data_IF_785412586101
#
_entry.id   IF_785412586101
#
_cell.length_a   1.000
_cell.length_b   1.000
_cell.length_c   1.000
_cell.angle_alpha   90.00
_cell.angle_beta   90.00
_cell.angle_gamma   90.00
#
_symmetry.space_group_name_H-M   'P 1'
#
loop_
_entity.id
_entity.type
_entity.pdbx_description
1 polymer ?
#
# COMPACT_ATOMS: atom_id res chain seq x y z
N UNK A 1 45.92 -7.32 25.78
CA UNK A 1 45.01 -6.98 25.76
C UNK A 1 44.03 -5.66 24.78
N UNK A 2 45.48 -4.66 24.62
CA UNK A 2 45.28 -3.38 23.84
C UNK A 2 44.83 -3.83 21.87
N UNK A 3 45.95 -4.74 21.81
CA UNK A 3 45.58 -5.37 20.70
C UNK A 3 44.22 -5.34 20.01
N UNK A 4 43.43 -6.59 20.76
CA UNK A 4 42.69 -7.49 20.72
C UNK A 4 41.19 -6.00 20.74
N UNK A 5 41.53 -5.73 21.40
CA UNK A 5 40.21 -4.24 22.07
C UNK A 5 40.40 -3.65 20.30
N UNK A 6 41.79 -3.02 19.77
CA UNK A 6 41.46 -2.48 18.94
C UNK A 6 40.94 -3.31 17.40
N UNK A 7 41.33 -4.38 17.38
CA UNK A 7 40.87 -5.62 16.36
C UNK A 7 39.51 -5.85 16.89
N UNK A 8 38.60 -5.92 17.70
CA UNK A 8 37.07 -5.70 17.70
C UNK A 8 36.40 -4.66 17.68
N UNK A 9 37.12 -3.80 17.63
CA UNK A 9 36.65 -2.19 17.58
C UNK A 9 36.66 -1.94 16.00
N UNK A 10 37.59 -2.73 15.03
CA UNK A 10 37.88 -2.19 13.75
C UNK A 10 36.80 -3.04 12.88
N UNK A 11 36.33 -4.52 13.61
CA UNK A 11 35.15 -5.59 13.37
C UNK A 11 33.80 -4.60 13.05
N UNK A 12 33.80 -4.13 14.58
CA UNK A 12 32.46 -3.77 14.79
C UNK A 12 32.31 -1.99 13.75
N UNK A 13 33.32 -1.53 13.46
CA UNK A 13 32.92 -0.35 12.46
C UNK A 13 32.83 -0.77 11.22
N UNK A 14 33.72 -1.99 11.14
CA UNK A 14 33.04 -1.87 9.44
C UNK A 14 32.11 -2.78 9.21
N UNK A 15 31.47 -3.67 10.21
CA UNK A 15 29.99 -3.99 10.09
C UNK A 15 29.36 -2.98 9.51
N UNK A 16 29.02 -2.13 11.03
CA UNK A 16 28.18 -0.58 10.70
C UNK A 16 27.90 -0.22 9.49
N UNK A 17 29.91 0.04 8.91
CA UNK A 17 29.75 0.80 7.54
C UNK A 17 29.41 -0.19 6.39
N UNK A 18 28.74 -1.35 6.42
CA UNK A 18 28.59 -2.06 5.62
C UNK A 18 27.54 -2.39 5.53
N UNK A 19 26.72 -2.01 6.64
CA UNK A 19 25.37 -2.07 6.89
C UNK A 19 24.57 -0.57 6.56
N UNK A 20 25.36 0.23 7.01
CA UNK A 20 24.71 1.21 5.82
C UNK A 20 24.31 1.59 4.61
N UNK A 21 26.02 1.26 4.01
CA UNK A 21 25.70 0.83 2.87
C UNK A 21 24.38 0.20 2.13
N UNK A 22 24.29 -0.81 2.95
CA UNK A 22 23.20 -2.11 2.37
C UNK A 22 22.26 -1.10 2.53
N UNK A 23 21.68 -0.82 3.26
CA UNK A 23 20.95 -0.23 4.07
C UNK A 23 20.04 1.07 3.13
N UNK A 24 21.36 2.16 2.27
CA UNK A 24 20.90 3.59 1.00
C UNK A 24 20.46 2.92 0.16
N UNK A 25 20.73 1.57 -0.41
CA UNK A 25 20.34 0.76 -1.15
C UNK A 25 18.82 0.38 -1.33
N UNK A 26 18.61 -0.13 -0.04
CA UNK A 26 17.67 -1.17 0.31
C UNK A 26 16.16 0.17 -0.11
N UNK A 27 16.87 1.23 0.52
CA UNK A 27 15.48 1.95 0.93
C UNK A 27 15.79 3.24 -0.19
N UNK A 28 15.51 2.86 -1.16
CA UNK A 28 16.63 4.41 -2.47
C UNK A 28 14.43 4.63 -2.49
N UNK A 29 14.32 6.02 -2.44
CA UNK A 29 12.93 6.35 -2.87
C UNK A 29 12.45 6.08 -4.28
N UNK A 30 11.21 6.52 -4.56
CA UNK A 30 10.37 5.78 -6.04
C UNK A 30 10.28 7.52 -6.13
N UNK A 31 10.61 7.91 -7.54
CA UNK A 31 10.06 9.66 -8.03
C UNK A 31 8.54 9.52 -8.13
N UNK A 32 7.66 10.33 -7.70
CA UNK A 32 6.14 10.17 -7.88
C UNK A 32 6.16 11.12 -8.44
N UNK A 33 5.40 10.55 -10.29
CA UNK A 33 5.59 11.58 -11.16
C UNK A 33 4.29 10.51 -12.48
N UNK A 34 3.69 10.97 -12.93
CA UNK A 34 2.70 10.31 -13.89
C UNK A 34 3.30 9.48 -14.56
N UNK A 35 4.13 9.17 -14.60
CA UNK A 35 5.07 7.70 -14.92
C UNK A 35 5.70 6.95 -14.16
N UNK A 36 5.39 7.06 -12.76
CA UNK A 36 5.71 6.45 -11.46
C UNK A 36 4.82 5.17 -11.22
N UNK A 37 5.56 3.94 -11.23
CA UNK A 37 5.14 2.10 -11.42
C UNK A 37 4.23 1.88 -10.15
N UNK A 38 4.11 3.04 -9.66
CA UNK A 38 2.63 3.12 -8.67
C UNK A 38 1.71 2.80 -8.86
N UNK A 39 1.47 3.11 -10.17
CA UNK A 39 -0.39 2.84 -10.22
C UNK A 39 -0.97 1.49 -10.81
N UNK A 40 -2.18 1.79 -10.68
CA UNK A 40 -3.16 0.36 -10.82
C UNK A 40 -3.44 0.06 -9.53
N UNK A 41 -4.15 -1.05 -9.62
CA UNK A 41 -4.32 -2.56 -8.35
C UNK A 41 -3.30 -3.09 -7.33
N UNK A 42 -3.41 -2.94 -6.70
CA UNK A 42 -2.19 -3.44 -5.85
C UNK A 42 -3.45 -4.12 -4.56
N UNK A 43 -2.69 -5.21 -3.39
CA UNK A 43 -3.11 -6.27 -2.87
C UNK A 43 -2.31 -6.50 -1.31
N UNK A 44 -2.51 -6.29 -0.65
CA UNK A 44 -1.66 -6.04 0.99
C UNK A 44 -1.34 -7.48 0.79
N UNK A 45 0.08 -7.89 0.92
CA UNK A 45 0.72 -9.03 1.53
C UNK A 45 1.05 -8.96 2.40
N UNK A 46 2.16 -8.26 3.28
CA UNK A 46 2.20 -8.34 4.70
C UNK A 46 2.89 -6.60 4.58
N UNK A 47 2.68 -6.06 6.52
CA UNK A 47 2.45 -4.88 6.84
C UNK A 47 3.62 -5.09 8.06
N UNK A 48 3.95 -3.89 8.31
CA UNK A 48 5.05 -4.17 9.64
C UNK A 48 4.34 -2.14 10.27
N UNK A 49 4.84 -2.21 11.62
CA UNK A 49 4.65 -0.91 12.28
C UNK A 49 5.52 -0.20 13.27
N UNK A 50 6.06 1.13 13.70
CA UNK A 50 7.19 0.91 14.54
C UNK A 50 6.73 1.36 16.19
N UNK A 51 5.31 1.79 15.90
CA UNK A 51 4.87 2.04 17.54
C UNK A 51 3.82 0.68 18.11
N UNK A 52 3.81 0.78 18.61
CA UNK A 52 3.04 -0.76 19.47
C UNK A 52 1.53 -0.20 19.73
N UNK A 53 1.46 1.01 19.58
CA UNK A 53 0.06 1.64 19.81
C UNK A 53 -0.84 1.16 18.37
N UNK A 54 -0.13 0.96 16.99
CA UNK A 54 -0.37 0.75 15.89
C UNK A 54 -0.97 -0.62 15.18
N UNK A 55 0.06 -1.25 16.09
CA UNK A 55 -0.60 -2.86 15.72
C UNK A 55 -2.19 -3.47 16.00
N UNK A 56 -2.92 -2.62 17.18
CA UNK A 56 -4.23 -3.13 16.89
C UNK A 56 -4.88 -3.18 15.31
N UNK A 57 -4.62 -1.36 15.28
CA UNK A 57 -5.55 -0.86 14.01
C UNK A 57 -5.42 -1.34 12.64
N UNK A 58 -3.78 -2.05 11.98
CA UNK A 58 -3.59 -2.76 11.05
C UNK A 58 -4.05 -4.37 11.56
N UNK A 59 -4.26 -5.31 12.61
CA UNK A 59 -4.47 -6.27 12.63
C UNK A 59 -5.75 -6.66 12.05
N UNK A 60 -6.50 -5.51 13.13
CA UNK A 60 -8.16 -5.45 12.37
C UNK A 60 -8.30 -5.62 11.18
N UNK A 61 -7.47 -5.06 10.12
CA UNK A 61 -7.68 -5.52 8.53
C UNK A 61 -7.50 -7.32 8.15
N UNK A 62 -8.51 -7.60 8.00
CA UNK A 62 -8.18 -9.30 7.56
C UNK A 62 -7.41 -9.52 5.89
N UNK A 63 -7.73 -8.48 5.04
CA UNK A 63 -7.36 -8.40 3.34
C UNK A 63 -7.37 -7.14 3.37
N UNK A 64 -6.79 -6.14 2.16
CA UNK A 64 -6.79 -5.02 1.88
C UNK A 64 -6.33 -5.29 0.26
N UNK A 65 -6.65 -4.09 -0.19
CA UNK A 65 -6.22 -3.63 -1.74
C UNK A 65 -6.77 -2.18 -1.92
N UNK A 66 -5.76 -1.43 -2.35
CA UNK A 66 -5.51 -0.26 -3.28
C UNK A 66 -5.83 0.14 -4.68
N UNK A 67 -6.21 0.96 -5.30
CA UNK A 67 -5.93 1.10 -6.42
C UNK A 67 -5.38 2.54 -6.93
N UNK A 68 -4.30 3.01 -7.50
CA UNK A 68 -3.65 3.99 -7.23
C UNK A 68 -4.15 5.04 -8.93
N UNK A 69 -4.50 6.14 -9.01
CA UNK A 69 -4.47 6.21 -10.37
C UNK A 69 -4.16 8.02 -10.53
N UNK A 70 -4.11 8.19 -12.26
CA UNK A 70 -3.38 9.57 -12.09
C UNK A 70 -4.97 10.39 -12.02
N UNK A 71 -4.71 11.48 -11.48
CA UNK A 71 -5.50 12.61 -11.85
C UNK A 71 -5.52 13.84 -13.00
N UNK A 72 -6.23 14.26 -13.43
CA UNK A 72 -6.18 15.58 -14.35
C UNK A 72 -5.70 16.25 -14.07
N UNK A 73 -5.55 16.66 -12.55
CA UNK A 73 -4.45 17.86 -11.59
C UNK A 73 -3.10 16.74 -11.68
N UNK A 74 -2.26 18.02 -11.87
CA UNK A 74 -0.89 17.64 -11.70
C UNK A 74 -0.33 17.41 -10.49
N UNK A 75 0.38 16.75 -10.22
CA UNK A 75 0.54 16.22 -8.94
C UNK A 75 -0.32 15.54 -7.60
N UNK A 76 -1.20 15.17 -8.53
CA UNK A 76 -2.70 14.61 -7.69
C UNK A 76 -2.83 12.95 -8.25
N UNK A 77 -2.73 12.33 -7.10
CA UNK A 77 -2.84 10.88 -6.79
C UNK A 77 -4.92 10.21 -6.63
N UNK A 78 -5.57 9.90 -7.59
CA UNK A 78 -6.40 9.47 -7.19
C UNK A 78 -6.44 7.94 -6.41
N UNK A 79 -6.92 7.71 -5.31
CA UNK A 79 -6.66 6.87 -4.41
C UNK A 79 -8.13 5.81 -4.25
N UNK A 80 -8.27 4.95 -4.80
CA UNK A 80 -9.52 3.97 -4.22
C UNK A 80 -9.03 2.45 -3.07
N UNK A 81 -9.49 2.59 -2.06
CA UNK A 81 -9.42 1.20 -1.57
C UNK A 81 -10.30 1.00 -0.54
N UNK A 82 -10.13 -0.31 -0.49
CA UNK A 82 -11.26 -1.56 -0.12
C UNK A 82 -10.24 -2.64 1.11
N UNK A 83 -10.80 -2.83 2.41
CA UNK A 83 -10.49 -3.51 3.19
C UNK A 83 -11.79 -4.08 4.23
N UNK A 84 -11.16 -5.69 3.72
CA UNK A 84 -11.87 -6.48 4.66
C UNK A 84 -11.51 -6.54 6.59
N UNK A 85 -12.58 -5.93 6.97
CA UNK A 85 -12.51 -5.90 8.86
C UNK A 85 -12.87 -7.02 9.16
N UNK A 86 -12.69 -7.53 10.08
CA UNK A 86 -13.09 -8.38 11.46
C UNK A 86 -14.51 -8.67 10.97
N UNK A 87 -14.94 -9.76 11.54
CA UNK A 87 -16.56 -9.69 11.54
C UNK A 87 -16.55 -9.73 9.76
N UNK A 88 -16.06 -10.02 8.57
CA UNK A 88 -16.02 -9.95 7.43
C UNK A 88 -16.67 -8.77 6.67
N UNK A 89 -16.68 -7.39 7.18
CA UNK A 89 -17.43 -6.45 6.87
C UNK A 89 -16.52 -5.79 6.23
N UNK A 90 -16.33 -5.43 4.71
CA UNK A 90 -16.07 -4.30 3.80
C UNK A 90 -16.71 -2.98 4.15
N UNK A 91 -14.91 -2.72 3.96
CA UNK A 91 -14.96 -0.72 4.05
C UNK A 91 -13.94 -0.62 2.45
N UNK A 92 -14.85 0.45 2.38
CA UNK A 92 -14.27 1.05 0.84
C UNK A 92 -14.43 2.25 0.81
N UNK A 93 -13.95 3.46 0.15
CA UNK A 93 -13.57 4.61 0.22
C UNK A 93 -12.45 5.15 -1.32
N UNK A 94 -12.27 6.25 -1.42
CA UNK A 94 -12.29 7.28 -2.25
C UNK A 94 -11.31 8.38 -1.05
N UNK A 95 -10.47 8.42 -2.17
CA UNK A 95 -9.42 10.01 -1.68
C UNK A 95 -8.05 10.29 -2.79
N UNK A 96 -7.61 10.95 -2.21
CA UNK A 96 -6.68 12.33 -3.17
C UNK A 96 -5.66 12.10 -2.44
N UNK A 97 -4.63 11.74 -2.76
CA UNK A 97 -2.84 12.66 -2.57
C UNK A 97 -2.47 13.43 -3.14
N UNK A 98 -2.03 14.86 -2.75
CA UNK A 98 -0.87 15.54 -3.19
C UNK A 98 0.16 15.48 -3.28
N UNK A 99 1.15 15.40 -4.56
CA UNK A 99 2.43 15.19 -4.03
C UNK A 99 3.22 16.32 -3.86
N UNK A 100 4.33 16.37 -2.34
CA UNK A 100 5.28 17.22 -2.43
C UNK A 100 6.68 16.40 -2.01
N UNK A 101 7.47 16.73 -3.74
CA UNK A 101 8.37 15.70 -3.83
C UNK A 101 8.50 14.48 -3.71
N UNK A 102 8.82 13.83 -2.61
CA UNK A 102 8.74 12.33 -2.38
C UNK A 102 7.84 12.12 -1.70
N UNK A 103 6.94 13.14 -1.02
CA UNK A 103 6.20 12.11 -0.02
C UNK A 103 4.47 12.75 -0.88
N UNK A 104 3.95 11.86 -0.58
CA UNK A 104 2.51 12.29 -0.85
C UNK A 104 1.41 12.60 0.57
N UNK A 105 0.48 13.71 0.33
CA UNK A 105 -0.31 14.06 1.55
C UNK A 105 -1.46 13.65 1.24
N UNK A 106 -2.34 12.86 2.15
CA UNK A 106 -3.41 12.07 1.74
C UNK A 106 -4.52 12.38 3.31
N UNK A 107 -5.28 13.23 2.91
CA UNK A 107 -6.36 12.84 4.53
C UNK A 107 -7.83 12.12 4.13
N UNK A 108 -7.67 10.96 4.81
CA UNK A 108 -8.56 10.00 5.06
C UNK A 108 -9.87 10.50 5.38
N UNK A 109 -11.05 10.27 5.32
CA UNK A 109 -12.47 9.97 6.11
C UNK A 109 -13.13 8.97 6.50
N UNK A 110 -13.11 8.09 7.03
CA UNK A 110 -14.01 6.96 7.25
C UNK A 110 -14.78 7.01 8.35
N UNK A 111 -16.31 6.78 7.79
CA UNK A 111 -17.00 6.68 8.79
C UNK A 111 -16.83 7.66 9.90
N UNK A 112 -16.61 9.54 9.77
CA UNK A 112 -16.82 10.72 10.26
C UNK A 112 -15.58 10.33 10.73
N UNK A 113 -14.14 9.47 11.18
CA UNK A 113 -13.53 10.21 11.49
C UNK A 113 -12.08 10.35 10.51
N UNK A 114 -11.42 11.47 10.67
CA UNK A 114 -11.05 12.01 9.63
C UNK A 114 -9.02 11.81 10.44
N UNK A 115 -8.24 11.27 9.61
CA UNK A 115 -7.00 11.16 9.23
C UNK A 115 -5.86 11.49 8.63
N UNK A 116 -4.79 11.92 8.70
CA UNK A 116 -3.83 12.79 7.99
C UNK A 116 -2.51 11.61 7.74
N UNK A 117 -2.33 11.55 6.55
CA UNK A 117 -1.26 10.64 6.17
C UNK A 117 -0.23 11.44 5.31
N UNK A 118 1.09 10.80 5.90
CA UNK A 118 2.18 11.57 5.12
C UNK A 118 2.76 9.82 4.97
N UNK A 119 2.56 9.36 3.07
CA UNK A 119 3.09 8.72 1.98
C UNK A 119 4.09 8.75 1.45
N UNK A 120 5.15 7.89 1.64
CA UNK A 120 6.67 7.56 1.10
C UNK A 120 6.32 6.05 0.39
N UNK A 121 7.42 6.18 -0.77
CA UNK A 121 7.53 4.95 -1.56
C UNK A 121 9.11 4.88 -1.81
N UNK A 122 9.06 3.75 -1.91
CA UNK A 122 11.13 2.56 -2.07
C UNK A 122 10.48 1.96 -3.48
N UNK A 123 12.01 2.38 -3.85
CA UNK A 123 12.08 1.04 -5.00
C UNK A 123 11.98 -0.37 -4.27
N UNK A 124 11.93 -1.95 -5.13
CA UNK A 124 11.33 -2.61 -4.38
C UNK A 124 11.46 -4.18 -5.39
N UNK A 125 10.45 -5.04 -5.50
CA UNK A 125 10.35 -5.98 -6.71
C UNK A 125 9.57 -5.50 -7.19
N UNK A 126 9.57 -5.82 -8.64
CA UNK A 126 9.39 -5.20 -10.11
C UNK A 126 7.65 -5.26 -10.24
N UNK A 127 6.84 -5.93 -9.45
CA UNK A 127 5.22 -6.50 -9.20
C UNK A 127 5.23 -6.12 -7.67
N UNK A 128 5.47 -5.24 -7.27
CA UNK A 128 5.68 -4.61 -5.93
C UNK A 128 5.11 -3.25 -5.96
N UNK A 129 4.39 -2.86 -4.27
CA UNK A 129 4.31 -1.64 -4.15
C UNK A 129 4.88 -1.84 -2.64
N UNK A 130 6.02 -0.76 -2.51
CA UNK A 130 6.51 -0.70 -0.87
C UNK A 130 6.18 0.68 -0.33
N UNK A 131 5.41 0.92 0.55
CA UNK A 131 4.56 2.03 0.61
C UNK A 131 4.91 2.24 2.45
N UNK A 132 5.66 3.39 2.81
CA UNK A 132 5.73 3.82 4.52
C UNK A 132 4.64 4.83 4.29
N UNK A 133 3.69 4.63 4.91
CA UNK A 133 2.58 5.52 5.80
C UNK A 133 2.81 6.02 7.18
N UNK A 134 2.96 7.51 7.27
CA UNK A 134 3.34 8.02 8.36
C UNK A 134 1.89 8.52 8.55
N UNK A 135 0.88 8.22 10.03
CA UNK A 135 0.10 8.81 10.51
C UNK A 135 -0.03 9.78 11.62
N UNK A 136 -0.28 11.10 11.15
CA UNK A 136 -0.30 12.28 11.83
C UNK A 136 -1.70 12.63 12.43
N UNK A 137 -1.30 13.00 13.93
CA UNK A 137 -1.80 13.68 14.84
C UNK A 137 -2.26 15.09 14.28
N UNK A 138 -3.57 15.57 14.66
CA UNK A 138 -4.51 17.37 14.08
C UNK A 138 -3.15 17.87 14.43
N UNK A 139 -2.18 17.80 15.39
CA UNK A 139 -1.10 19.09 15.44
C UNK A 139 0.22 18.72 14.80
N UNK A 140 0.05 17.86 13.71
CA UNK A 140 1.07 17.83 12.53
C UNK A 140 2.10 16.42 12.78
N UNK A 141 2.13 15.86 14.56
CA UNK A 141 3.19 15.11 14.83
C UNK A 141 2.69 13.89 14.24
N UNK A 142 3.67 12.96 14.14
CA UNK A 142 3.66 12.05 14.43
C UNK A 142 2.89 10.66 15.07
N UNK A 143 2.26 10.36 14.99
CA UNK A 143 1.15 9.60 15.65
C UNK A 143 2.12 7.74 15.77
N UNK A 144 2.57 7.76 14.50
CA UNK A 144 3.56 6.04 14.32
C UNK A 144 3.49 5.83 12.60
N UNK A 145 4.71 5.29 12.50
CA UNK A 145 4.39 4.58 10.54
C UNK A 145 3.69 3.47 10.54
N UNK A 146 2.93 2.88 9.25
CA UNK A 146 3.26 1.87 9.18
C UNK A 146 3.60 1.23 7.81
N UNK A 147 4.59 0.35 7.62
CA UNK A 147 5.17 -0.09 6.26
C UNK A 147 4.49 -1.05 5.62
N UNK A 148 3.63 -1.03 4.21
CA UNK A 148 2.88 -2.29 3.51
C UNK A 148 3.60 -2.51 2.24
N UNK A 149 3.73 -3.68 2.24
CA UNK A 149 4.34 -4.70 0.88
C UNK A 149 2.93 -4.51 0.18
N UNK A 150 2.45 -4.51 -0.83
CA UNK A 150 1.54 -4.59 -1.80
C UNK A 150 2.21 -5.37 -2.94
N UNK A 151 1.65 -6.17 -3.51
CA UNK A 151 1.58 -6.88 -4.91
C UNK A 151 0.60 -7.28 -5.64
N UNK A 152 0.65 -7.00 -7.10
CA UNK A 152 -0.53 -7.19 -8.27
C UNK A 152 -1.53 -8.31 -8.13
N UNK A 153 -0.79 -9.23 -7.10
CA UNK A 153 -1.71 -10.50 -6.45
C UNK A 153 -1.92 -11.36 -5.42
N UNK A 154 -1.32 -10.67 -4.73
CA UNK A 154 -1.84 -11.37 -3.13
C UNK A 154 -0.41 -12.22 -2.76
N UNK A 155 0.38 -12.45 -3.83
CA UNK A 155 1.50 -13.55 -4.10
C UNK A 155 2.62 -13.20 -3.71
N UNK A 156 3.57 -13.48 -3.15
CA UNK A 156 5.12 -12.52 -3.21
C UNK A 156 6.25 -13.84 -3.63
N UNK A 157 7.24 -13.87 -3.73
CA UNK A 157 8.28 -15.21 -3.89
C UNK A 157 9.20 -15.15 -2.19
N UNK A 158 9.15 -15.74 -1.49
CA UNK A 158 9.98 -16.14 -0.28
C UNK A 158 11.24 -15.06 -0.07
N UNK A 159 12.45 -14.40 -1.40
CA UNK A 159 13.21 -13.72 -1.64
C UNK A 159 13.05 -12.44 -1.36
N UNK A 160 11.54 -12.44 -2.25
CA UNK A 160 11.31 -10.74 -2.07
C UNK A 160 10.55 -10.77 -0.76
N UNK A 161 10.42 -11.15 0.26
CA UNK A 161 9.47 -11.17 1.54
C UNK A 161 11.40 -10.77 2.40
N UNK A 162 12.13 -11.75 1.88
CA UNK A 162 13.18 -11.58 2.58
C UNK A 162 13.94 -9.96 2.26
N UNK A 163 13.84 -9.64 1.30
CA UNK A 163 14.21 -7.72 1.05
C UNK A 163 13.47 -6.92 1.98
N UNK A 164 11.97 -7.72 1.66
CA UNK A 164 11.21 -6.50 2.85
C UNK A 164 11.53 -6.41 4.15
N UNK A 165 11.94 -7.49 5.00
CA UNK A 165 12.17 -7.25 6.18
C UNK A 165 13.76 -6.80 6.10
N UNK A 166 14.41 -6.57 5.52
CA UNK A 166 15.84 -6.00 5.43
C UNK A 166 15.25 -4.31 5.41
N UNK A 167 14.29 -3.94 4.49
CA UNK A 167 14.13 -2.77 4.32
C UNK A 167 12.95 -1.99 5.42
N UNK A 168 12.83 -2.99 6.01
CA UNK A 168 11.55 -2.88 7.54
C UNK A 168 12.83 -2.57 8.38
N UNK A 169 13.76 -3.11 8.58
CA UNK A 169 15.11 -2.83 9.69
C UNK A 169 15.78 -2.02 9.26
N UNK A 170 16.00 -1.58 7.93
CA UNK A 170 17.14 -0.19 7.91
C UNK A 170 16.01 1.12 8.12
N UNK A 171 14.51 0.71 7.86
CA UNK A 171 13.57 1.69 8.61
C UNK A 171 13.29 1.55 9.90
N UNK A 172 13.15 0.67 10.57
CA UNK A 172 13.47 1.04 11.76
C UNK A 172 12.09 0.48 12.77
N UNK A 173 11.73 -0.15 11.48
CA UNK A 173 10.46 -1.08 12.01
C UNK A 173 10.48 -2.50 12.97
N UNK A 174 9.38 -2.45 13.36
CA UNK A 174 8.83 -3.64 14.27
C UNK A 174 9.32 -5.08 13.21
N UNK A 175 10.29 -5.72 14.19
CA UNK A 175 10.23 -7.31 13.24
C UNK A 175 8.98 -8.61 13.66
N UNK A 176 7.91 -7.80 13.64
CA UNK A 176 6.58 -8.54 14.23
C UNK A 176 5.68 -7.80 12.44
N UNK A 177 5.02 -9.15 11.52
CA UNK A 177 4.48 -8.79 10.56
C UNK A 177 2.90 -9.15 10.77
N UNK A 178 1.98 -8.57 10.14
CA UNK A 178 0.72 -9.37 9.61
C UNK A 178 0.72 -9.25 8.36
N UNK A 179 0.34 -9.95 7.98
CA UNK A 179 0.29 -10.69 6.71
C UNK A 179 -1.09 -10.46 6.39
N UNK A 180 -1.50 -10.10 4.70
CA UNK A 180 -2.65 -9.50 3.98
C UNK A 180 -3.25 -11.17 3.89
N UNK A 181 -4.89 -11.28 4.19
CA UNK A 181 -5.36 -12.35 3.30
C UNK A 181 -5.82 -12.39 2.07
N UNK A 182 -6.24 -13.69 1.61
CA UNK A 182 -6.39 -13.82 0.07
C UNK A 182 -7.79 -13.45 -0.18
N UNK A 183 -8.61 -13.53 1.05
CA UNK A 183 -10.38 -12.83 0.21
C UNK A 183 -10.65 -11.65 0.60
N UNK A 184 -10.82 -10.90 -0.67
CA UNK A 184 -10.41 -9.69 -1.04
C UNK A 184 -12.18 -9.29 -0.69
N UNK A 185 -12.20 -7.51 -0.64
CA UNK A 185 -13.63 -6.87 -0.86
C UNK A 185 -13.77 -6.65 -2.41
N UNK A 186 -14.99 -7.37 -2.52
CA UNK A 186 -15.26 -6.77 -4.08
C UNK A 186 -15.28 -5.45 -4.43
N UNK A 187 -15.28 -5.24 -5.74
CA UNK A 187 -15.67 -3.58 -5.69
C UNK A 187 -16.44 -3.20 -5.96
N UNK A 188 -17.31 -2.23 -5.54
CA UNK A 188 -18.42 -1.42 -5.68
C UNK A 188 -18.60 -0.22 -6.94
N UNK A 189 -17.26 0.02 -7.12
CA UNK A 189 -17.54 0.77 -8.59
C UNK A 189 -18.45 -0.26 -9.51
N UNK A 190 -17.38 -1.24 -9.59
CA UNK A 190 -18.34 -2.29 -10.57
C UNK A 190 -19.20 -2.72 -10.79
N UNK A 191 -19.79 -3.11 -9.04
CA UNK A 191 -21.03 -3.81 -8.90
C UNK A 191 -22.29 -2.37 -8.78
N UNK A 192 -22.31 -1.02 -8.92
CA UNK A 192 -22.97 0.01 -9.34
C UNK A 192 -23.27 0.34 -10.99
N UNK A 193 -22.33 -0.31 -11.64
CA UNK A 193 -22.54 0.19 -12.82
C UNK A 193 -23.67 -0.35 -13.59
N UNK A 194 -24.90 -0.10 -14.08
CA UNK A 194 -26.05 -0.50 -14.65
C UNK A 194 -25.77 -1.64 -16.29
N UNK A 195 -26.01 -2.78 -15.81
CA UNK A 195 -26.02 -3.58 -17.03
C UNK A 195 -27.17 -3.06 -18.05
N UNK A 196 -25.87 -3.07 -19.27
CA UNK A 196 -25.65 -2.28 -20.66
C UNK A 196 -26.89 -3.94 -21.26
N UNK A 197 -28.11 -3.89 -21.20
CA UNK A 197 -28.48 -4.76 -21.68
C UNK A 197 -29.17 -5.07 -22.95
N UNK A 198 -27.94 -5.71 -23.70
CA UNK A 198 -28.25 -5.30 -25.44
C UNK A 198 -29.72 -6.03 -25.76
N UNK A 199 -30.67 -5.71 -26.31
CA UNK A 199 -31.61 -5.74 -26.63
C UNK A 199 -31.72 -6.26 -27.94
N UNK A 200 -30.81 -7.56 -28.07
CA UNK A 200 -31.27 -8.09 -29.56
C UNK A 200 -32.97 -8.34 -29.76
N UNK A 201 -32.72 -7.44 -31.04
CA UNK A 201 -34.52 -7.06 -30.96
C UNK A 201 -34.79 -8.56 -32.56
N UNK A 202 -35.47 -9.66 -31.91
CA UNK A 202 -36.04 -10.90 -32.71
C UNK A 202 -37.20 -10.29 -33.20
N UNK A 203 -37.44 -9.90 -34.60
CA UNK A 203 -38.59 -9.68 -35.36
C UNK A 203 -39.04 -11.10 -35.61
N UNK A 204 -39.93 -11.76 -35.24
CA UNK A 204 -40.79 -12.35 -35.57
C UNK A 204 -41.81 -12.03 -35.63
N UNK A 205 -42.54 -12.75 -37.57
CA UNK A 205 -43.92 -12.56 -38.22
C UNK A 205 -44.58 -12.21 -37.48
N UNK A 206 -45.58 -11.52 -38.04
CA UNK A 206 -47.06 -12.07 -38.18
C UNK A 206 -47.91 -11.45 -39.09
N UNK A 207 -48.33 -12.46 -40.35
CA UNK A 207 -49.11 -12.04 -41.30
C UNK A 207 -50.74 -11.40 -40.93
N UNK A 208 -51.22 -11.04 -41.84
CA UNK A 208 -52.28 -10.15 -41.74
C UNK A 208 -53.75 -11.33 -41.92
N UNK A 209 -55.12 -11.33 -41.80
CA UNK A 209 -55.94 -11.72 -42.14
C UNK A 209 -56.69 -11.24 -42.99
N UNK A 210 -56.99 -11.48 -44.55
CA UNK A 210 -57.93 -10.79 -45.11
C UNK A 210 -59.03 -10.73 -44.84
N UNK A 211 -60.40 -9.15 -45.18
CA UNK A 211 -61.15 -9.52 -46.09
C UNK A 211 -61.60 -7.57 -46.34
#
# INVERSE_FOLDING_TARGET
>A
MAAQLVVALLAVTSLGAASELDCKELIKPLVLDSHSPIYGKWVLHVGSWDELGLKNDLVSVNSSWVELSESADSGVINIYWADRLNEDKCLQGVANATISGITSHTTLNINGHTSYHDGKYYETCSNCLLSEDTTLLPDGKSKGRYLFLFTRTGKLEPSELETFKKQAECLNFSPEYHFGGADLCPDDRETSAPAVENTENDETAAQPPAE
#
